data_IF_573368147563
#
_entry.id   IF_573368147563
#
_cell.length_a   1.000
_cell.length_b   1.000
_cell.length_c   1.000
_cell.angle_alpha   90.00
_cell.angle_beta   90.00
_cell.angle_gamma   90.00
#
_symmetry.space_group_name_H-M   'P 1'
#
loop_
_entity.id
_entity.type
_entity.pdbx_description
1 polymer ?
#
# COMPACT_ATOMS: atom_id res chain seq x y z
N UNK A 1 -29.02 10.50 22.92
CA UNK A 1 -28.27 9.76 21.76
C UNK A 1 -27.13 10.43 21.27
N UNK A 2 -25.76 10.15 21.14
CA UNK A 2 -24.86 10.47 20.81
C UNK A 2 -25.22 9.76 19.21
N UNK A 3 -25.53 10.53 18.93
CA UNK A 3 -25.35 10.15 16.90
C UNK A 3 -24.11 9.84 16.26
N UNK A 4 -23.90 8.51 15.77
CA UNK A 4 -22.76 7.59 15.59
C UNK A 4 -22.92 8.59 14.56
N UNK A 5 -21.87 8.43 13.94
CA UNK A 5 -21.66 9.03 12.63
C UNK A 5 -20.68 8.28 11.90
N UNK A 6 -21.01 8.36 10.20
CA UNK A 6 -19.86 7.79 9.41
C UNK A 6 -18.93 8.48 8.56
N UNK A 7 -17.38 7.75 8.40
CA UNK A 7 -16.51 8.79 7.48
C UNK A 7 -16.61 8.08 5.96
N UNK A 8 -16.38 9.00 5.48
CA UNK A 8 -16.34 8.23 4.04
C UNK A 8 -15.03 8.28 3.53
N UNK A 9 -14.61 7.06 3.89
CA UNK A 9 -13.09 6.57 3.09
C UNK A 9 -12.51 6.14 2.02
N UNK A 10 -11.93 6.85 1.28
CA UNK A 10 -11.58 6.33 -0.06
C UNK A 10 -10.25 6.03 -0.38
N UNK A 11 -9.67 4.72 -1.00
CA UNK A 11 -8.58 4.51 -1.41
C UNK A 11 -8.50 4.49 -2.78
N UNK A 12 -7.57 5.24 -3.70
CA UNK A 12 -7.38 5.55 -5.13
C UNK A 12 -6.37 4.78 -5.79
N UNK A 13 -6.12 3.65 -6.11
CA UNK A 13 -5.25 3.10 -6.59
C UNK A 13 -5.68 3.13 -8.30
N UNK A 14 -3.88 3.52 -8.96
CA UNK A 14 -3.88 3.17 -10.09
C UNK A 14 -4.85 2.72 -10.92
N UNK A 15 -5.28 1.19 -11.07
CA UNK A 15 -6.90 0.23 -11.63
C UNK A 15 -7.67 0.44 -11.26
N UNK A 16 -7.79 0.47 -9.44
CA UNK A 16 -9.48 0.39 -8.53
C UNK A 16 -9.27 1.45 -7.70
N UNK A 17 -10.46 1.93 -7.63
CA UNK A 17 -10.56 2.85 -6.64
C UNK A 17 -11.79 2.35 -5.40
N UNK A 18 -11.00 1.58 -4.00
CA UNK A 18 -12.36 1.18 -3.15
C UNK A 18 -12.60 2.41 -2.45
N UNK A 19 -13.77 2.54 -1.71
CA UNK A 19 -14.31 3.11 -1.07
C UNK A 19 -15.67 2.82 0.12
N UNK A 20 -15.67 3.04 0.81
CA UNK A 20 -16.18 3.07 2.45
C UNK A 20 -17.06 3.70 3.14
N UNK A 21 -18.24 3.67 3.67
CA UNK A 21 -18.98 4.16 4.57
C UNK A 21 -17.93 3.51 6.42
N UNK A 22 -17.54 4.30 6.33
CA UNK A 22 -16.61 3.40 8.00
C UNK A 22 -17.37 4.57 9.14
N UNK A 23 -17.86 3.50 10.14
CA UNK A 23 -18.05 4.32 11.34
C UNK A 23 -16.97 4.67 12.23
N UNK A 24 -17.50 5.90 13.17
CA UNK A 24 -16.54 6.04 14.29
C UNK A 24 -15.52 5.26 14.57
N UNK A 25 -16.13 3.65 14.89
CA UNK A 25 -15.57 2.63 15.39
C UNK A 25 -15.24 1.75 14.67
N UNK A 26 -14.59 1.97 13.25
CA UNK A 26 -13.97 1.74 12.54
C UNK A 26 -15.02 0.33 11.83
N UNK A 27 -15.89 0.21 11.86
CA UNK A 27 -16.76 -0.43 11.52
C UNK A 27 -17.44 -0.23 9.61
N UNK A 28 -17.01 -1.28 8.85
CA UNK A 28 -17.00 -0.78 7.76
C UNK A 28 -18.83 -1.41 7.38
N UNK A 29 -19.46 0.33 7.05
CA UNK A 29 -20.94 -0.37 6.89
C UNK A 29 -21.73 -0.73 5.60
N UNK A 30 -20.65 0.26 4.73
CA UNK A 30 -20.55 -0.14 3.34
C UNK A 30 -19.51 0.43 2.61
N UNK A 31 -19.35 -0.61 0.95
CA UNK A 31 -18.65 -1.03 0.46
C UNK A 31 -18.70 -0.87 -0.82
N UNK A 32 -17.45 -0.14 -1.92
CA UNK A 32 -17.78 -0.63 -2.87
C UNK A 32 -16.42 -0.10 -4.16
N UNK A 33 -16.44 -0.76 -4.91
CA UNK A 33 -15.06 -0.80 -5.90
C UNK A 33 -15.30 -0.21 -7.53
N UNK A 34 -14.89 0.76 -8.11
CA UNK A 34 -14.85 0.64 -9.21
C UNK A 34 -13.53 0.67 -10.07
N UNK A 35 -13.59 0.85 -11.48
CA UNK A 35 -12.07 1.25 -12.11
C UNK A 35 -11.98 2.74 -11.88
N UNK A 36 -10.89 3.00 -11.54
CA UNK A 36 -10.34 4.64 -11.36
C UNK A 36 -10.20 5.20 -12.89
N UNK A 37 -10.02 4.35 -14.14
CA UNK A 37 -9.40 4.94 -14.92
C UNK A 37 -8.97 6.16 -15.10
N UNK A 38 -7.71 5.59 -14.56
CA UNK A 38 -6.36 7.09 -14.64
C UNK A 38 -6.08 8.31 -15.26
N UNK A 39 -6.42 7.51 -16.69
CA UNK A 39 -5.87 8.86 -17.87
C UNK A 39 -7.35 9.45 -17.49
N UNK A 40 -8.52 9.09 -17.07
CA UNK A 40 -9.67 10.34 -17.58
C UNK A 40 -9.33 11.47 -16.09
N UNK A 41 -11.00 12.26 -16.49
CA UNK A 41 -10.21 13.70 -16.14
C UNK A 41 -11.49 12.93 -14.57
N UNK A 42 -10.67 13.08 -12.77
CA UNK A 42 -10.94 12.99 -12.11
C UNK A 42 -12.62 12.91 -11.64
N UNK A 43 -13.06 13.84 -12.18
CA UNK A 43 -15.04 14.34 -11.84
C UNK A 43 -15.51 13.37 -12.21
N UNK A 44 -15.43 12.46 -13.14
CA UNK A 44 -15.83 10.65 -13.36
C UNK A 44 -15.75 9.44 -12.23
N UNK A 45 -14.81 9.44 -11.73
CA UNK A 45 -14.58 8.95 -10.24
C UNK A 45 -15.15 9.62 -8.91
N UNK A 46 -15.35 10.43 -8.97
CA UNK A 46 -16.13 11.28 -7.82
C UNK A 46 -17.41 11.49 -8.00
N UNK A 47 -17.55 12.07 -8.97
CA UNK A 47 -19.34 11.84 -9.73
C UNK A 47 -19.51 10.46 -9.08
N UNK A 48 -19.13 9.29 -9.08
CA UNK A 48 -19.72 7.54 -9.33
C UNK A 48 -19.56 7.61 -7.74
N UNK A 49 -18.75 7.71 -6.77
CA UNK A 49 -18.30 7.71 -5.50
C UNK A 49 -19.26 8.05 -4.66
N UNK A 50 -19.49 9.39 -5.29
CA UNK A 50 -20.40 10.68 -4.79
C UNK A 50 -21.87 10.45 -5.02
N UNK A 51 -22.44 9.92 -6.36
CA UNK A 51 -23.93 9.26 -6.36
C UNK A 51 -23.97 8.00 -5.77
N UNK A 52 -23.25 6.90 -5.14
CA UNK A 52 -23.24 6.09 -4.65
C UNK A 52 -23.22 6.37 -3.15
N UNK A 53 -22.67 7.64 -2.51
CA UNK A 53 -22.76 7.66 -1.40
C UNK A 53 -24.62 8.16 -1.00
N UNK A 54 -24.86 8.99 -1.88
CA UNK A 54 -25.50 10.03 -1.80
C UNK A 54 -26.88 8.63 -1.64
N UNK A 55 -27.14 7.64 -1.79
CA UNK A 55 -27.47 6.39 -1.81
C UNK A 55 -27.49 5.59 -0.02
N UNK A 56 -26.32 5.77 -0.05
CA UNK A 56 -25.96 5.10 1.50
C UNK A 56 -26.32 6.07 2.65
N UNK A 57 -26.37 7.64 2.59
CA UNK A 57 -26.42 8.26 3.40
C UNK A 57 -28.38 8.12 3.75
N UNK A 58 -28.61 8.36 2.83
CA UNK A 58 -30.65 7.72 3.01
C UNK A 58 -30.57 6.39 3.64
N UNK A 59 -29.40 5.47 3.02
CA UNK A 59 -29.59 4.09 4.05
C UNK A 59 -29.58 4.14 5.33
N UNK A 60 -28.45 4.79 5.87
CA UNK A 60 -27.91 5.16 7.06
C UNK A 60 -28.16 6.15 7.90
N UNK A 61 -29.50 7.27 7.02
CA UNK A 61 -29.73 8.85 8.16
C UNK A 61 -30.20 8.44 9.21
N UNK A 62 -30.80 7.39 9.88
CA UNK A 62 -31.30 7.09 11.00
C UNK A 62 -30.51 6.78 11.75
N UNK A 63 -29.54 6.23 11.77
CA UNK A 63 -28.38 5.31 12.74
C UNK A 63 -26.65 6.29 12.61
N UNK A 64 -26.25 6.73 11.42
CA UNK A 64 -25.42 7.56 11.03
C UNK A 64 -25.12 9.04 10.44
N UNK A 65 -24.81 9.91 11.00
CA UNK A 65 -24.72 10.93 9.98
C UNK A 65 -23.14 11.04 9.67
N UNK A 66 -23.09 11.79 8.07
CA UNK A 66 -21.80 11.63 7.15
C UNK A 66 -21.58 12.81 7.82
N UNK A 67 -20.24 12.51 8.57
CA UNK A 67 -19.54 13.73 8.93
C UNK A 67 -17.52 14.24 8.36
N UNK A 68 -17.18 13.30 7.62
CA UNK A 68 -16.41 13.91 6.57
C UNK A 68 -15.85 13.17 5.84
N UNK A 69 -14.52 13.49 5.21
CA UNK A 69 -14.16 12.58 3.42
C UNK A 69 -12.81 12.42 4.13
N UNK A 70 -12.49 11.32 3.90
CA UNK A 70 -10.95 10.87 3.89
C UNK A 70 -10.31 10.00 2.61
N UNK A 71 -9.10 10.61 2.62
CA UNK A 71 -8.80 10.15 0.86
C UNK A 71 -6.91 9.83 0.82
N UNK A 72 -7.10 8.47 0.95
CA UNK A 72 -5.72 7.64 0.76
C UNK A 72 -5.61 7.87 -0.94
N UNK A 73 -4.45 8.34 -1.84
CA UNK A 73 -4.10 8.41 -3.42
C UNK A 73 -2.98 8.86 -3.29
N UNK A 74 -1.85 7.67 -4.59
CA UNK A 74 -0.72 8.20 -4.67
C UNK A 74 -0.34 9.85 -5.01
N UNK A 75 0.87 9.72 -4.17
CA UNK A 75 1.30 11.05 -3.86
C UNK A 75 0.37 12.06 -3.27
N UNK A 76 -0.29 11.66 -2.55
CA UNK A 76 -1.47 12.98 -1.75
C UNK A 76 -0.59 13.55 -0.56
N UNK A 77 -0.44 14.92 -0.83
CA UNK A 77 0.44 15.49 0.29
C UNK A 77 -0.63 15.46 1.42
N UNK A 78 -0.52 15.26 2.51
CA UNK A 78 -1.17 15.30 3.46
C UNK A 78 -1.47 16.98 4.16
N UNK A 79 -0.25 18.03 4.24
CA UNK A 79 -0.43 19.07 4.86
C UNK A 79 -1.16 20.26 3.55
N UNK A 80 -1.02 20.12 3.03
CA UNK A 80 -1.16 20.61 1.29
C UNK A 80 -2.83 20.23 0.68
N UNK A 81 -3.32 19.32 0.48
CA UNK A 81 -3.86 18.87 0.00
C UNK A 81 -3.59 18.35 -1.19
N UNK A 82 -2.75 18.88 -2.11
CA UNK A 82 -2.33 18.45 -3.57
C UNK A 82 -1.76 16.97 -3.66
N UNK A 83 -2.44 16.56 -5.04
CA UNK A 83 -1.33 15.72 -5.57
C UNK A 83 -0.82 15.97 -6.35
N UNK A 84 0.67 15.23 -6.29
CA UNK A 84 1.85 15.63 -6.88
C UNK A 84 2.54 14.47 -7.63
N UNK A 85 2.42 15.06 -9.22
CA UNK A 85 3.24 13.53 -9.76
C UNK A 85 2.88 12.34 -9.19
N UNK A 86 1.72 12.00 -9.24
CA UNK A 86 1.06 10.71 -9.18
C UNK A 86 2.08 9.75 -9.92
N UNK A 87 2.61 8.65 -10.05
CA UNK A 87 3.27 7.55 -10.74
C UNK A 87 2.29 6.80 -11.42
N UNK A 88 0.92 6.34 -11.10
CA UNK A 88 -0.07 5.41 -11.49
C UNK A 88 -1.55 6.26 -11.96
N UNK A 89 -1.18 7.69 -12.18
CA UNK A 89 -2.76 8.32 -12.61
C UNK A 89 -1.99 9.35 -12.76
N UNK A 90 -3.31 9.52 -14.49
CA UNK A 90 -3.11 10.17 -15.46
C UNK A 90 -2.59 11.67 -15.57
N UNK A 91 -1.82 12.26 -16.23
CA UNK A 91 -1.93 14.05 -17.02
C UNK A 91 -2.98 14.87 -16.02
N UNK A 92 -3.91 14.41 -15.72
CA UNK A 92 -5.62 15.04 -15.28
C UNK A 92 -5.31 14.98 -13.83
N UNK A 93 -4.47 14.21 -13.12
CA UNK A 93 -4.15 14.45 -11.73
C UNK A 93 -3.00 15.18 -11.19
N UNK A 94 -1.97 15.87 -12.34
CA UNK A 94 -0.92 16.26 -12.00
C UNK A 94 -1.21 17.86 -11.17
N UNK A 95 -0.69 17.72 -10.04
CA UNK A 95 -0.56 19.33 -9.24
C UNK A 95 -2.67 19.74 -8.63
N UNK A 96 -2.78 18.55 -9.02
CA UNK A 96 -4.49 18.62 -8.36
C UNK A 96 -4.01 19.07 -6.80
N UNK A 97 -5.04 20.56 -6.52
CA UNK A 97 -5.80 20.64 -4.85
C UNK A 97 -7.03 19.57 -4.99
N UNK A 98 -6.78 18.13 -4.47
CA UNK A 98 -7.93 17.46 -4.27
C UNK A 98 -8.69 17.79 -3.19
N UNK A 99 -8.09 18.49 -2.33
CA UNK A 99 -9.56 18.95 -1.17
C UNK A 99 -10.45 19.89 -1.69
N UNK A 100 -9.97 20.96 -2.38
CA UNK A 100 -10.56 21.84 -3.12
C UNK A 100 -11.48 21.12 -4.06
N UNK A 101 -11.12 20.53 -4.67
CA UNK A 101 -11.42 19.64 -5.82
C UNK A 101 -13.05 19.20 -5.09
N UNK A 102 -12.82 17.89 -4.23
CA UNK A 102 -13.82 17.40 -3.06
C UNK A 102 -14.80 18.06 -2.47
N UNK A 103 -14.32 19.39 -2.33
CA UNK A 103 -15.11 20.44 -1.39
C UNK A 103 -16.34 20.98 -2.26
N UNK A 104 -16.48 20.57 -4.00
CA UNK A 104 -17.35 21.41 -5.05
C UNK A 104 -18.69 20.26 -4.45
N UNK A 105 -18.80 18.97 -3.64
CA UNK A 105 -19.84 18.13 -3.75
C UNK A 105 -20.17 18.20 -2.25
N UNK A 106 -19.40 18.32 -1.05
CA UNK A 106 -19.88 18.58 0.04
C UNK A 106 -18.68 19.56 0.90
N UNK A 107 -19.70 19.96 1.81
CA UNK A 107 -19.68 21.32 2.78
C UNK A 107 -19.14 20.30 3.88
N UNK A 108 -18.58 19.64 4.26
CA UNK A 108 -17.61 19.15 4.71
C UNK A 108 -16.10 18.57 5.35
N UNK A 109 -15.44 18.22 6.54
CA UNK A 109 -14.52 18.41 6.01
C UNK A 109 -13.98 17.01 5.51
N UNK A 110 -12.66 17.56 4.69
CA UNK A 110 -12.17 16.79 3.59
C UNK A 110 -10.43 16.75 4.16
N UNK A 111 -9.93 15.47 3.98
CA UNK A 111 -8.34 15.25 4.07
C UNK A 111 -7.92 14.13 3.15
N UNK A 112 -7.05 14.50 2.81
CA UNK A 112 -5.45 13.29 1.95
C UNK A 112 -4.66 13.39 2.47
N UNK A 113 -4.06 11.67 2.01
CA UNK A 113 -2.69 11.75 2.54
C UNK A 113 -2.42 10.49 1.70
N UNK A 114 -1.13 9.93 1.00
CA UNK A 114 -0.47 9.12 0.49
C UNK A 114 -1.20 7.56 1.21
N UNK A 115 -1.62 6.66 -0.29
CA UNK A 115 -2.34 5.41 0.23
C UNK A 115 -1.38 4.17 1.36
N UNK A 116 -0.42 4.37 1.51
CA UNK A 116 0.46 3.76 2.23
C UNK A 116 0.65 4.04 3.47
N UNK A 117 0.17 5.50 3.75
CA UNK A 117 0.28 6.21 5.30
C UNK A 117 -1.45 6.06 5.67
N UNK A 118 -1.88 5.90 4.78
CA UNK A 118 -3.50 6.14 5.03
C UNK A 118 -3.57 4.48 5.79
N UNK A 119 -2.85 3.57 5.02
CA UNK A 119 -2.99 1.74 5.55
C UNK A 119 -2.55 2.28 6.95
N UNK A 120 -0.93 2.59 7.33
CA UNK A 120 -0.25 2.79 8.09
C UNK A 120 -1.35 3.30 9.26
N UNK A 121 -2.31 4.54 8.87
CA UNK A 121 -3.12 4.85 10.29
C UNK A 121 -4.31 4.06 10.30
N UNK A 122 -4.48 2.96 9.26
CA UNK A 122 -6.01 1.96 9.58
C UNK A 122 -5.20 1.14 10.19
N UNK A 123 -3.76 0.81 10.47
CA UNK A 123 -3.14 -0.45 11.32
C UNK A 123 -3.02 0.12 12.81
N UNK A 124 -2.68 1.38 12.71
CA UNK A 124 -2.50 2.23 13.84
C UNK A 124 -3.63 2.35 15.12
N UNK A 125 -4.84 2.45 14.31
CA UNK A 125 -6.70 2.93 14.51
C UNK A 125 -7.12 1.37 14.96
N UNK A 126 -7.22 0.78 14.35
CA UNK A 126 -7.72 -0.69 14.79
C UNK A 126 -7.45 -2.08 14.01
N UNK A 127 -5.70 -1.84 13.61
CA UNK A 127 -4.91 -3.39 12.87
C UNK A 127 -4.12 -3.69 14.27
N UNK A 128 -3.00 -4.47 13.87
CA UNK A 128 -1.91 -5.00 15.06
C UNK A 128 -1.26 -4.00 15.31
N UNK A 129 -1.12 -2.37 14.72
CA UNK A 129 -0.11 -1.82 14.84
C UNK A 129 -0.69 -0.62 16.11
N UNK A 130 -1.96 -0.99 16.63
CA UNK A 130 -2.86 -0.23 17.86
C UNK A 130 -2.02 0.33 19.12
N UNK A 131 -1.45 -1.27 19.84
CA UNK A 131 -0.28 -0.91 20.39
C UNK A 131 1.04 -0.25 20.83
N UNK A 132 1.53 -0.60 19.03
CA UNK A 132 2.95 -0.25 18.85
C UNK A 132 2.87 1.16 18.62
N UNK A 133 3.75 1.89 18.86
CA UNK A 133 4.61 3.13 19.41
C UNK A 133 5.46 3.25 18.10
N UNK A 134 6.05 2.01 17.35
CA UNK A 134 7.30 2.41 16.66
C UNK A 134 7.00 1.29 15.71
N UNK A 135 5.99 1.65 14.04
CA UNK A 135 6.27 0.41 13.68
C UNK A 135 6.50 1.16 11.90
N UNK A 136 6.43 0.02 10.76
CA UNK A 136 6.66 0.27 9.58
C UNK A 136 5.33 -0.20 8.85
N UNK A 137 4.52 0.32 8.33
CA UNK A 137 3.50 -0.55 7.70
C UNK A 137 3.87 -0.40 5.84
N UNK A 138 3.89 -1.71 5.47
CA UNK A 138 4.78 -1.96 3.69
C UNK A 138 3.49 -2.31 3.46
N UNK A 139 3.22 -1.67 1.95
CA UNK A 139 2.42 -2.10 0.99
C UNK A 139 3.28 -2.55 -0.08
N UNK A 140 2.51 -3.94 -0.40
CA UNK A 140 3.27 -4.41 -1.47
C UNK A 140 2.24 -5.16 -2.66
N UNK A 141 2.16 -4.42 -3.37
CA UNK A 141 1.84 -4.88 -4.64
C UNK A 141 2.08 -4.57 -6.12
N UNK A 142 1.63 -3.63 -6.57
CA UNK A 142 2.23 -3.60 -7.92
C UNK A 142 3.67 -2.79 -7.87
N UNK A 143 3.91 -1.56 -6.73
CA UNK A 143 4.59 -1.01 -6.09
C UNK A 143 5.21 -1.63 -5.26
N UNK A 144 6.11 -1.07 -4.14
CA UNK A 144 6.51 -0.77 -2.61
C UNK A 144 6.12 0.70 -1.99
N UNK A 145 4.83 0.47 -1.05
CA UNK A 145 5.41 1.86 -0.56
C UNK A 145 5.16 1.35 1.27
N UNK A 146 5.34 2.30 1.83
CA UNK A 146 5.32 2.55 3.50
C UNK A 146 4.72 3.51 3.69
N UNK A 147 4.06 3.47 5.28
CA UNK A 147 4.05 4.68 6.17
C UNK A 147 4.63 4.07 7.49
N UNK A 148 5.16 5.31 7.87
CA UNK A 148 6.06 5.08 9.21
C UNK A 148 4.71 5.42 10.40
N UNK A 149 4.81 4.41 11.23
CA UNK A 149 4.32 5.20 12.67
C UNK A 149 5.99 5.37 13.82
N UNK A 150 5.65 6.36 14.00
CA UNK A 150 6.85 6.91 14.91
C UNK A 150 5.74 7.26 16.45
N UNK A 151 6.16 7.19 17.22
CA UNK A 151 5.92 7.94 18.75
C UNK A 151 4.76 7.65 18.70
N UNK A 152 3.83 6.81 17.77
CA UNK A 152 2.44 6.28 18.11
C UNK A 152 1.67 7.14 17.05
N UNK A 153 2.20 7.77 16.06
CA UNK A 153 1.29 8.63 15.24
C UNK A 153 2.23 8.66 14.04
N UNK A 154 1.13 8.50 12.63
CA UNK A 154 1.87 8.54 11.15
C UNK A 154 3.37 9.19 11.10
N UNK A 155 3.84 9.30 10.96
CA UNK A 155 5.16 10.61 10.43
C UNK A 155 4.51 10.59 9.04
N UNK A 156 4.91 11.67 8.60
CA UNK A 156 4.95 12.40 7.65
C UNK A 156 5.60 13.22 6.84
N UNK A 157 6.64 13.56 7.56
CA UNK A 157 8.02 14.15 7.48
C UNK A 157 7.89 15.71 7.52
N UNK A 158 8.76 16.59 6.91
CA UNK A 158 8.67 17.92 6.82
C UNK A 158 7.80 18.56 6.05
N UNK A 159 8.09 17.52 4.21
CA UNK A 159 7.08 17.97 3.47
C UNK A 159 5.75 17.12 3.16
N UNK A 160 5.31 16.07 3.86
CA UNK A 160 4.56 15.64 3.40
C UNK A 160 5.24 13.72 2.69
N UNK A 161 5.77 13.12 2.29
CA UNK A 161 6.31 12.61 1.90
C UNK A 161 7.46 11.76 2.30
N UNK A 162 7.49 11.48 3.63
CA UNK A 162 8.47 10.37 5.00
C UNK A 162 7.62 9.22 4.14
N UNK A 163 8.46 8.29 4.02
CA UNK A 163 8.23 6.68 3.83
C UNK A 163 8.20 5.79 2.59
N UNK A 164 9.13 6.38 2.44
CA UNK A 164 9.89 6.04 0.83
C UNK A 164 10.65 5.03 0.69
N UNK A 165 10.50 3.54 1.25
CA UNK A 165 11.16 2.45 1.59
C UNK A 165 11.55 1.93 0.46
N UNK A 166 10.09 2.22 -0.72
CA UNK A 166 10.24 1.92 -2.04
C UNK A 166 11.74 2.26 -2.65
N UNK A 167 12.32 3.45 -2.39
CA UNK A 167 12.97 3.99 -3.34
C UNK A 167 13.94 3.88 -2.60
N UNK A 168 14.68 3.31 -1.63
CA UNK A 168 15.76 3.10 -1.20
C UNK A 168 16.80 2.52 -2.19
N UNK A 169 18.44 2.99 -2.09
CA UNK A 169 19.06 1.64 -3.27
C UNK A 169 19.08 0.86 -2.91
N UNK A 170 18.91 -0.63 -3.16
CA UNK A 170 19.85 -1.71 -3.42
C UNK A 170 20.71 -2.09 -3.74
N UNK A 171 20.92 -1.88 -4.61
CA UNK A 171 21.93 -1.99 -5.47
C UNK A 171 22.34 -1.22 -6.64
N UNK A 172 23.26 0.24 -6.70
CA UNK A 172 23.54 0.96 -6.95
C UNK A 172 23.86 0.83 -8.74
N UNK A 173 23.92 -0.16 -9.14
CA UNK A 173 24.38 -0.74 -10.67
C UNK A 173 22.61 -1.45 -10.94
N UNK A 174 21.67 -1.49 -10.44
CA UNK A 174 20.59 -1.90 -10.51
C UNK A 174 19.92 -1.98 -11.58
N UNK A 175 18.52 -1.58 -11.01
CA UNK A 175 17.21 -2.16 -12.21
C UNK A 175 16.93 -0.43 -12.07
N UNK A 176 16.72 -0.23 -13.30
CA UNK A 176 16.42 1.31 -13.40
C UNK A 176 14.73 1.63 -13.17
N UNK A 177 14.17 2.61 -12.31
CA UNK A 177 13.10 2.79 -11.69
C UNK A 177 12.77 4.10 -12.35
N UNK A 178 11.31 3.85 -12.32
CA UNK A 178 10.34 4.67 -12.76
C UNK A 178 10.71 6.59 -11.90
N UNK A 179 10.74 6.54 -10.97
CA UNK A 179 11.30 7.50 -10.22
C UNK A 179 12.19 8.03 -10.40
N UNK A 180 13.34 7.91 -11.58
CA UNK A 180 14.56 8.23 -12.54
C UNK A 180 15.79 7.62 -11.47
N UNK A 181 15.21 7.06 -9.97
CA UNK A 181 16.77 6.40 -9.72
C UNK A 181 16.82 5.17 -10.37
N UNK A 182 18.35 4.38 -9.88
CA UNK A 182 18.44 3.11 -10.16
C UNK A 182 19.03 1.91 -8.89
N UNK A 183 18.50 1.35 -8.94
CA UNK A 183 18.83 0.33 -7.92
C UNK A 183 17.65 0.63 -6.50
N UNK A 184 16.33 0.58 -6.86
CA UNK A 184 15.28 0.89 -5.99
C UNK A 184 15.12 -0.57 -5.56
N UNK A 185 14.80 -0.63 -4.19
CA UNK A 185 14.33 -1.50 -3.50
C UNK A 185 12.88 -2.12 -4.31
N UNK A 186 11.80 -1.00 -4.71
CA UNK A 186 10.82 -1.43 -5.27
C UNK A 186 10.82 -2.44 -6.76
N UNK A 187 11.99 -2.09 -7.36
CA UNK A 187 12.20 -3.07 -8.72
C UNK A 187 12.37 -4.23 -8.48
N UNK A 188 12.66 -4.75 -7.26
CA UNK A 188 13.00 -6.43 -7.19
C UNK A 188 11.78 -7.27 -6.26
N UNK A 189 11.25 -6.29 -5.23
CA UNK A 189 10.22 -7.14 -4.48
C UNK A 189 8.71 -7.05 -4.82
N UNK A 190 8.51 -5.89 -5.18
CA UNK A 190 7.17 -5.59 -6.38
C UNK A 190 6.72 -6.58 -7.33
N UNK A 191 5.24 -7.00 -7.71
CA UNK A 191 4.69 -6.95 -8.66
C UNK A 191 5.47 -7.07 -10.06
N UNK A 192 6.00 -5.61 -10.40
CA UNK A 192 6.62 -5.38 -11.41
C UNK A 192 8.43 -5.88 -11.01
N UNK A 193 8.70 -5.70 -9.90
CA UNK A 193 10.32 -6.44 -9.60
C UNK A 193 10.15 -8.13 -9.86
N UNK A 194 9.13 -8.54 -9.36
CA UNK A 194 9.29 -10.09 -9.85
C UNK A 194 8.88 -10.47 -11.20
N UNK A 195 8.34 -9.36 -11.86
CA UNK A 195 8.48 -9.87 -13.91
C UNK A 195 9.77 -9.73 -13.93
N UNK A 196 10.37 -8.35 -13.76
CA UNK A 196 11.50 -8.25 -14.24
C UNK A 196 12.59 -9.41 -13.86
N UNK A 197 12.37 -9.72 -12.19
CA UNK A 197 13.75 -11.20 -12.37
C UNK A 197 13.17 -12.61 -12.95
N UNK A 198 11.94 -12.71 -13.30
CA UNK A 198 11.32 -13.95 -14.25
C UNK A 198 11.90 -13.88 -15.49
N UNK A 199 11.76 -12.20 -15.97
CA UNK A 199 12.14 -12.19 -17.68
C UNK A 199 14.11 -12.09 -17.54
N UNK A 200 14.69 -12.07 -16.51
CA UNK A 200 16.29 -11.88 -15.95
C UNK A 200 16.56 -13.44 -16.09
N UNK A 201 15.59 -14.24 -15.32
CA UNK A 201 15.91 -15.85 -15.15
C UNK A 201 15.93 -16.62 -16.45
N UNK A 202 14.55 -16.17 -17.03
CA UNK A 202 14.00 -16.56 -18.34
C UNK A 202 14.90 -16.34 -19.69
N UNK A 203 16.00 -15.21 -20.01
CA UNK A 203 17.06 -14.97 -20.57
C UNK A 203 18.30 -15.99 -20.43
N UNK A 204 17.94 -16.52 -19.11
CA UNK A 204 19.24 -17.33 -18.97
C UNK A 204 18.69 -18.79 -19.25
N UNK A 205 17.46 -19.37 -18.85
CA UNK A 205 16.61 -20.54 -19.46
C UNK A 205 15.59 -20.56 -20.13
N UNK A 206 16.18 -19.90 -21.22
CA UNK A 206 14.82 -19.75 -22.76
C UNK A 206 13.82 -21.24 -23.08
N UNK A 207 14.41 -21.97 -22.53
CA UNK A 207 13.58 -23.36 -22.66
C UNK A 207 12.82 -23.99 -21.59
N UNK A 208 12.69 -23.37 -20.29
CA UNK A 208 12.03 -23.60 -19.25
C UNK A 208 10.60 -23.17 -19.38
N UNK A 209 9.64 -24.21 -19.61
CA UNK A 209 8.08 -24.40 -19.36
C UNK A 209 7.45 -22.91 -18.35
N UNK A 210 7.85 -23.73 -17.01
CA UNK A 210 7.25 -22.70 -16.15
C UNK A 210 7.28 -21.08 -16.19
N UNK A 211 8.65 -20.92 -16.40
CA UNK A 211 8.69 -19.43 -16.80
C UNK A 211 8.21 -18.96 -18.09
N UNK A 212 7.93 -19.74 -19.46
CA UNK A 212 6.74 -19.04 -20.13
C UNK A 212 6.07 -19.10 -20.11
N UNK A 213 5.18 -20.05 -18.97
CA UNK A 213 3.63 -20.24 -19.09
C UNK A 213 3.30 -19.19 -17.39
N UNK A 214 4.86 -18.28 -16.82
CA UNK A 214 4.28 -17.21 -15.95
C UNK A 214 4.24 -16.89 -17.22
N UNK A 215 4.91 -16.04 -18.31
CA UNK A 215 4.87 -14.90 -18.90
C UNK A 215 3.56 -14.57 -19.90
N UNK A 216 2.85 -16.08 -20.10
CA UNK A 216 2.06 -15.94 -21.14
C UNK A 216 0.20 -15.21 -20.48
N UNK A 217 -0.10 -14.45 -20.95
CA UNK A 217 -1.04 -13.07 -21.01
C UNK A 217 -0.72 -12.12 -19.91
N UNK A 218 0.24 -11.84 -19.65
CA UNK A 218 0.57 -10.89 -18.22
C UNK A 218 1.01 -11.73 -17.06
N UNK A 219 2.18 -11.23 -16.34
CA UNK A 219 2.53 -11.37 -15.20
C UNK A 219 1.11 -12.31 -13.86
N UNK A 220 0.93 -13.24 -13.91
CA UNK A 220 0.22 -13.77 -12.87
C UNK A 220 0.70 -14.70 -11.39
N UNK A 221 0.63 -13.97 -10.72
CA UNK A 221 1.38 -14.22 -9.07
C UNK A 221 0.59 -15.58 -8.79
N UNK A 222 -0.53 -16.06 -9.24
CA UNK A 222 -1.21 -17.20 -8.84
C UNK A 222 -0.72 -18.27 -9.18
N UNK A 223 -0.28 -18.48 -10.57
CA UNK A 223 0.26 -19.37 -10.91
C UNK A 223 2.28 -19.60 -10.19
N UNK A 224 2.70 -17.98 -10.12
CA UNK A 224 4.07 -18.46 -9.22
C UNK A 224 3.32 -19.21 -8.13
N UNK A 225 2.48 -18.61 -7.16
CA UNK A 225 2.62 -19.45 -5.88
C UNK A 225 2.05 -21.09 -6.24
N UNK A 226 0.73 -21.41 -7.26
CA UNK A 226 0.69 -22.62 -7.21
C UNK A 226 2.33 -23.49 -7.58
N UNK A 227 3.34 -22.80 -8.41
CA UNK A 227 4.15 -23.80 -8.97
C UNK A 227 5.61 -23.61 -7.38
N UNK A 228 5.52 -22.46 -6.94
CA UNK A 228 6.35 -22.72 -5.69
C UNK A 228 5.68 -23.79 -4.32
N UNK A 229 4.51 -23.62 -4.68
CA UNK A 229 3.99 -24.93 -3.57
C UNK A 229 4.27 -25.86 -3.92
N UNK A 230 4.02 -25.99 -5.29
CA UNK A 230 4.56 -28.07 -5.91
C UNK A 230 6.12 -28.11 -6.00
N UNK A 231 6.85 -26.88 -5.88
CA UNK A 231 8.59 -27.02 -5.48
C UNK A 231 9.09 -27.15 -6.85
N UNK A 232 8.57 -26.46 -7.58
CA UNK A 232 9.48 -25.88 -9.06
C UNK A 232 10.95 -25.10 -8.27
N UNK A 233 11.78 -25.60 -8.52
CA UNK A 233 13.01 -25.29 -7.94
C UNK A 233 13.45 -23.81 -8.41
N UNK A 234 13.17 -23.40 -9.87
CA UNK A 234 13.17 -22.11 -10.63
C UNK A 234 12.58 -21.12 -9.98
N UNK A 235 11.31 -21.55 -9.57
CA UNK A 235 10.49 -20.62 -8.59
C UNK A 235 11.00 -20.39 -7.40
N UNK A 236 11.14 -21.62 -6.48
CA UNK A 236 11.60 -21.20 -5.37
C UNK A 236 12.99 -20.57 -5.02
N UNK A 237 14.13 -20.50 -6.13
CA UNK A 237 15.08 -19.96 -6.48
C UNK A 237 14.62 -18.18 -6.41
N UNK A 238 13.77 -17.79 -7.46
CA UNK A 238 13.36 -16.43 -7.56
C UNK A 238 12.42 -15.83 -6.47
N UNK A 239 11.75 -16.87 -5.77
CA UNK A 239 11.12 -16.42 -4.13
C UNK A 239 12.38 -16.24 -3.44
N UNK A 240 13.12 -16.92 -3.61
CA UNK A 240 14.36 -16.80 -2.20
C UNK A 240 15.11 -15.31 -2.58
N UNK A 241 15.25 -14.71 -4.17
CA UNK A 241 15.90 -13.95 -4.35
C UNK A 241 15.51 -12.79 -3.73
N UNK A 242 14.09 -12.71 -4.10
CA UNK A 242 13.34 -11.51 -3.81
C UNK A 242 13.15 -11.10 -2.37
N UNK A 243 13.22 -12.81 -1.84
CA UNK A 243 12.72 -12.59 -0.13
C UNK A 243 14.22 -11.90 0.39
N UNK A 244 15.27 -12.38 -0.27
CA UNK A 244 16.32 -11.89 0.01
C UNK A 244 16.99 -10.72 0.05
N UNK A 245 16.42 -9.62 -0.92
CA UNK A 245 16.79 -8.66 -1.48
C UNK A 245 15.69 -7.68 -0.48
N UNK A 246 14.02 -8.40 -0.37
CA UNK A 246 13.71 -7.78 1.27
C UNK A 246 13.79 -7.13 2.08
N UNK A 247 14.84 -8.45 2.89
CA UNK A 247 15.30 -8.78 3.99
C UNK A 247 16.31 -7.92 4.17
N UNK A 248 17.43 -7.87 3.17
CA UNK A 248 18.18 -6.42 3.38
C UNK A 248 17.37 -5.21 3.32
N UNK A 249 16.72 -4.70 2.59
CA UNK A 249 16.00 -3.30 2.69
C UNK A 249 15.22 -2.91 3.89
N UNK A 250 14.53 -3.83 4.41
CA UNK A 250 14.53 -4.59 6.27
C UNK A 250 15.26 -3.72 7.06
N UNK A 251 16.51 -4.16 6.70
CA UNK A 251 17.36 -4.40 7.76
C UNK A 251 17.80 -2.76 7.37
N UNK A 252 18.38 -2.45 6.68
CA UNK A 252 18.81 -0.83 6.27
C UNK A 252 17.74 0.18 7.24
N UNK A 253 16.26 -0.88 6.45
CA UNK A 253 15.30 0.99 7.32
C UNK A 253 15.56 0.46 8.91
N UNK A 254 15.54 -0.89 9.62
CA UNK A 254 15.55 -0.83 10.27
C UNK A 254 16.83 0.36 11.84
N UNK A 255 17.74 -0.26 10.73
CA UNK A 255 19.13 0.35 11.23
C UNK A 255 18.99 1.77 11.54
N UNK A 256 18.24 2.79 10.99
CA UNK A 256 17.36 3.77 11.22
C UNK A 256 15.94 3.81 12.11
N UNK A 257 15.03 3.31 11.70
CA UNK A 257 13.77 3.55 12.51
C UNK A 257 13.55 2.60 13.76
N UNK A 258 14.39 1.59 13.79
CA UNK A 258 13.88 0.34 15.11
C UNK A 258 13.04 -0.13 15.32
N UNK A 259 11.97 -0.50 14.32
CA UNK A 259 10.43 -0.62 14.40
C UNK A 259 10.20 -1.63 15.40
N UNK A 260 8.94 -2.04 16.63
CA UNK A 260 8.88 -3.35 16.26
C UNK A 260 8.55 -3.84 15.68
N UNK A 261 7.98 -3.76 14.88
CA UNK A 261 7.47 -4.40 13.46
C UNK A 261 7.27 -3.63 11.98
N UNK A 262 7.41 -4.51 11.26
CA UNK A 262 7.04 -4.63 9.55
C UNK A 262 5.83 -5.04 9.43
N UNK A 263 4.98 -4.68 9.43
CA UNK A 263 3.31 -4.59 9.03
C UNK A 263 3.08 -4.68 7.58
N UNK A 264 2.71 -6.12 6.92
CA UNK A 264 2.45 -6.13 5.72
C UNK A 264 1.30 -6.23 5.06
N UNK A 265 0.95 -5.40 4.32
CA UNK A 265 -0.48 -5.42 3.46
C UNK A 265 -0.21 -5.40 2.29
N UNK A 266 -1.60 -5.59 1.23
CA UNK A 266 -1.57 -5.62 -0.12
C UNK A 266 -1.66 -6.88 -0.87
N UNK A 267 -1.78 -6.69 -1.77
CA UNK A 267 -1.82 -8.19 -3.13
C UNK A 267 -1.37 -9.36 -2.58
N UNK A 268 0.51 -8.92 -2.82
CA UNK A 268 1.16 -9.38 -3.04
C UNK A 268 1.88 -10.17 -1.84
N UNK A 269 1.43 -9.14 -0.42
CA UNK A 269 1.39 -10.09 0.76
C UNK A 269 0.58 -11.71 0.75
N UNK A 270 -0.50 -11.93 -0.06
CA UNK A 270 -1.12 -12.92 -0.33
C UNK A 270 0.00 -14.09 -0.64
N UNK A 271 0.87 -13.69 -0.87
CA UNK A 271 2.48 -15.02 -0.94
C UNK A 271 2.91 -15.04 0.47
N UNK A 272 2.09 -14.20 1.25
CA UNK A 272 2.23 -14.38 2.65
C UNK A 272 3.78 -14.86 3.16
N UNK A 273 4.53 -16.51 2.88
CA UNK A 273 4.58 -17.00 3.73
C UNK A 273 6.05 -17.72 2.96
N UNK A 274 5.61 -17.49 1.40
CA UNK A 274 6.84 -17.65 0.35
C UNK A 274 7.93 -16.71 0.04
N UNK A 275 7.39 -15.52 0.46
CA UNK A 275 8.33 -14.56 0.24
C UNK A 275 9.12 -13.82 1.74
N UNK A 276 8.09 -13.81 2.97
CA UNK A 276 8.19 -13.03 3.92
C UNK A 276 9.07 -14.22 4.92
N UNK A 277 9.29 -15.23 4.61
CA UNK A 277 10.32 -16.69 5.19
C UNK A 277 11.97 -16.02 5.03
N UNK A 278 11.97 -15.87 3.44
CA UNK A 278 13.57 -15.78 3.17
C UNK A 278 13.69 -14.15 3.71
N UNK A 279 12.81 -13.17 3.21
CA UNK A 279 12.93 -12.25 4.17
C UNK A 279 13.24 -11.63 5.28
N UNK A 280 12.96 -13.02 6.68
CA UNK A 280 12.88 -13.19 7.81
C UNK A 280 14.36 -13.41 8.09
N UNK A 281 15.04 -14.16 7.34
CA UNK A 281 16.10 -14.97 7.14
C UNK A 281 17.12 -13.64 6.82
N UNK A 282 17.14 -13.22 6.15
CA UNK A 282 17.70 -12.14 5.27
C UNK A 282 18.31 -10.93 6.29
N UNK A 283 16.91 -10.61 6.98
CA UNK A 283 16.79 -9.51 8.02
C UNK A 283 17.42 -10.22 8.88
N UNK A 284 17.15 -11.13 9.36
CA UNK A 284 18.01 -11.93 10.67
C UNK A 284 19.43 -11.65 10.70
N UNK A 285 19.68 -11.73 9.49
CA UNK A 285 21.53 -12.13 9.08
C UNK A 285 22.17 -10.54 8.53
N UNK A 286 20.88 -9.63 8.56
CA UNK A 286 21.95 -8.26 8.00
C UNK A 286 21.51 -7.55 9.36
N UNK A 287 20.75 -7.48 10.11
CA UNK A 287 20.72 -7.08 11.34
C UNK A 287 21.53 -6.16 12.31
N UNK A 288 22.11 -5.24 12.74
CA UNK A 288 22.56 -4.77 13.88
C UNK A 288 22.62 -6.33 14.90
N UNK A 289 23.52 -6.41 15.99
CA UNK A 289 24.02 -7.81 16.77
C UNK A 289 22.78 -7.39 17.85
N UNK A 290 22.53 -5.97 18.14
CA UNK A 290 21.88 -5.96 19.48
C UNK A 290 19.98 -5.59 18.77
N UNK A 291 19.53 -5.87 17.27
CA UNK A 291 18.28 -5.48 16.95
C UNK A 291 18.00 -7.60 16.56
N UNK A 292 18.86 -7.69 16.48
CA UNK A 292 18.46 -9.63 16.37
C UNK A 292 17.35 -9.70 17.35
N UNK A 293 16.14 -10.61 16.63
CA UNK A 293 15.09 -10.99 17.38
C UNK A 293 14.04 -9.57 18.09
N UNK A 294 14.62 -8.69 17.66
CA UNK A 294 13.61 -7.75 18.89
C UNK A 294 12.27 -7.11 17.53
N UNK A 295 12.51 -7.25 16.09
CA UNK A 295 12.01 -7.00 15.16
C UNK A 295 10.98 -7.91 14.47
N UNK A 296 9.71 -7.73 14.61
CA UNK A 296 8.61 -8.69 14.13
C UNK A 296 8.43 -8.29 12.71
N UNK A 297 8.31 -9.21 11.67
CA UNK A 297 7.51 -9.29 10.41
C UNK A 297 6.17 -10.04 10.91
N UNK A 298 4.77 -8.60 10.67
CA UNK A 298 3.06 -9.38 11.04
C UNK A 298 3.13 -9.22 9.49
N UNK A 299 1.57 -9.75 9.09
CA UNK A 299 0.43 -9.19 8.30
C UNK A 299 -0.57 -8.50 9.36
N UNK A 300 -1.31 -7.91 8.13
CA UNK A 300 -2.34 -6.77 8.55
C UNK A 300 -3.31 -7.85 8.77
N UNK A 301 -4.08 -7.76 10.10
CA UNK A 301 -4.76 -8.61 10.38
C UNK A 301 -6.83 -7.15 10.04
N UNK A 302 -6.28 -6.46 9.57
CA UNK A 302 -7.65 -6.06 9.19
C UNK A 302 -8.21 -6.53 7.65
N UNK A 303 -9.25 -6.58 7.03
CA UNK A 303 -9.99 -7.39 6.65
C UNK A 303 -9.04 -6.98 5.10
N UNK A 304 -9.03 -8.03 4.30
CA UNK A 304 -7.57 -8.18 3.31
C UNK A 304 -8.58 -6.80 2.21
N UNK A 305 -7.25 -6.08 1.94
CA UNK A 305 -7.80 -4.83 0.96
C UNK A 305 -8.52 -3.61 1.59
N UNK A 306 -8.69 -3.36 2.73
CA UNK A 306 -9.60 -2.71 3.35
C UNK A 306 -8.97 -1.39 4.66
N UNK A 307 -7.01 -1.95 4.66
CA UNK A 307 -6.54 -1.16 5.18
C UNK A 307 -6.45 0.56 5.16
N UNK A 308 -6.85 1.00 3.40
CA UNK A 308 -6.43 1.94 2.73
C UNK A 308 -7.70 2.76 3.36
N UNK A 309 -9.11 2.22 2.85
CA UNK A 309 -10.26 2.68 3.26
C UNK A 309 -10.53 3.11 4.69
N UNK A 310 -10.27 2.19 5.73
CA UNK A 310 -10.39 2.05 7.29
C UNK A 310 -9.40 3.30 7.70
N UNK A 311 -8.35 3.64 7.39
CA UNK A 311 -7.53 4.37 7.55
C UNK A 311 -7.69 5.87 7.00
N UNK A 312 -7.63 5.84 5.47
CA UNK A 312 -8.69 7.23 4.92
C UNK A 312 -9.77 7.78 6.10
N UNK A 313 -10.26 7.22 6.75
CA UNK A 313 -11.58 7.31 7.68
C UNK A 313 -11.16 8.14 8.54
N UNK A 314 -10.01 7.52 9.27
CA UNK A 314 -9.26 7.81 10.28
C UNK A 314 -8.84 9.29 10.05
N UNK A 315 -7.95 10.08 8.94
CA UNK A 315 -7.72 11.14 9.09
C UNK A 315 -7.97 12.31 10.13
N UNK A 316 -8.99 12.27 10.24
CA UNK A 316 -9.95 13.68 11.15
C UNK A 316 -10.16 13.41 12.67
N UNK A 317 -9.18 12.35 12.95
CA UNK A 317 -9.01 11.74 14.54
C UNK A 317 -8.03 12.01 15.00
#
# INVERSE_FOLDING_TARGET
MKNSYYSLGIDIGGTNTVFGAISHDGLILKKDSILTNADQNPVHLFDKIFERNKVWTKELDNRYFFKNIGIGVPNGNYFTGMVKDPPNLGQKWQNLDLVKFVKKYYDIPVKITNDANAAALGEKSFGVAKEMKNAVVVTLGTGLGSGLIIEGKVFYGHDGFAGELGHIIIDPKGRICECGRQGCLEMYVSAKGLKHTIDDYLSRYPNDKTLLNLQVNNFDGKKMDEAFDAGVNIIQEIYEFTGNILGQGLAQASTILSPEAFIFYGGLSNAKHRILKFAKQSMDANLLSFQKNNIKILLSELPDGEAGIIGASCLHQ
#
